data_IF_605942955464
#
_entry.id   IF_605942955464
#
_cell.length_a   1.000
_cell.length_b   1.000
_cell.length_c   1.000
_cell.angle_alpha   90.00
_cell.angle_beta   90.00
_cell.angle_gamma   90.00
#
_symmetry.space_group_name_H-M   'P 1'
#
loop_
_entity.id
_entity.type
_entity.pdbx_description
1 polymer ?
#
# COMPACT_ATOMS: atom_id res chain seq x y z
N UNK A 1 46.51 13.70 -46.20
CA UNK A 1 45.80 14.21 -45.65
C UNK A 1 44.73 14.48 -45.92
N UNK A 2 44.13 13.47 -45.24
CA UNK A 2 42.49 13.05 -45.66
C UNK A 2 41.93 12.89 -44.94
N UNK A 3 40.44 13.38 -44.24
CA UNK A 3 39.75 12.85 -43.75
C UNK A 3 38.68 12.11 -43.62
N UNK A 4 38.27 11.25 -43.66
CA UNK A 4 36.82 10.80 -43.60
C UNK A 4 35.46 11.59 -43.08
N UNK A 5 34.57 12.42 -43.53
CA UNK A 5 33.45 13.06 -43.15
C UNK A 5 32.71 11.45 -43.01
N UNK A 6 32.16 10.88 -41.86
CA UNK A 6 31.41 10.74 -41.53
C UNK A 6 29.69 10.93 -41.22
N UNK A 7 29.28 10.82 -42.34
CA UNK A 7 27.73 11.16 -42.52
C UNK A 7 26.80 10.22 -41.72
N UNK A 8 26.10 11.23 -40.24
CA UNK A 8 24.88 10.34 -39.60
C UNK A 8 23.78 10.63 -40.40
N UNK A 9 23.61 9.67 -41.42
CA UNK A 9 22.43 10.29 -41.39
C UNK A 9 21.17 9.32 -40.40
N UNK A 10 20.62 10.14 -40.34
CA UNK A 10 19.27 10.05 -38.46
C UNK A 10 18.34 9.62 -39.48
N UNK A 11 18.18 8.12 -40.40
CA UNK A 11 17.27 7.77 -40.31
C UNK A 11 15.63 8.31 -40.24
N UNK A 12 14.59 8.61 -41.02
CA UNK A 12 13.29 8.78 -40.31
C UNK A 12 12.45 7.64 -39.60
N UNK A 13 12.94 6.53 -40.13
CA UNK A 13 12.53 5.65 -38.90
C UNK A 13 13.15 5.79 -37.49
N UNK A 14 14.18 6.25 -37.16
CA UNK A 14 14.71 6.58 -35.88
C UNK A 14 13.44 7.53 -35.07
N UNK A 15 12.94 8.81 -35.65
CA UNK A 15 11.91 9.91 -35.14
C UNK A 15 10.72 8.44 -34.88
N UNK A 16 10.05 7.70 -35.94
CA UNK A 16 8.92 6.80 -35.51
C UNK A 16 8.75 6.59 -34.19
N UNK A 17 10.10 5.05 -33.61
CA UNK A 17 9.79 4.52 -32.75
C UNK A 17 9.75 6.01 -31.12
N UNK A 18 10.04 7.14 -31.40
CA UNK A 18 9.73 7.97 -30.31
C UNK A 18 8.38 8.72 -30.46
N UNK A 19 7.61 8.25 -31.44
CA UNK A 19 6.24 9.01 -30.92
C UNK A 19 5.09 7.51 -31.39
N UNK A 20 5.76 6.49 -31.17
CA UNK A 20 5.08 5.14 -30.36
C UNK A 20 4.85 4.74 -29.12
N UNK A 21 5.82 5.78 -28.65
CA UNK A 21 5.63 5.45 -27.17
C UNK A 21 4.39 6.41 -26.46
N UNK A 22 3.42 6.15 -27.25
CA UNK A 22 1.75 6.73 -26.66
C UNK A 22 1.59 6.30 -25.69
N UNK A 23 1.98 6.42 -24.21
CA UNK A 23 1.64 5.95 -23.04
C UNK A 23 0.13 5.75 -23.58
N UNK A 24 -0.66 4.65 -23.35
CA UNK A 24 -2.55 5.09 -23.48
C UNK A 24 -2.57 5.32 -22.56
N UNK A 25 -3.18 6.57 -22.17
CA UNK A 25 -3.19 7.15 -21.19
C UNK A 25 -4.94 6.76 -21.14
N UNK A 26 -4.64 5.88 -19.82
CA UNK A 26 -6.34 4.91 -19.30
C UNK A 26 -7.59 6.00 -19.50
N UNK A 27 -8.49 5.63 -20.27
CA UNK A 27 -9.55 6.47 -20.65
C UNK A 27 -10.07 6.52 -18.88
N UNK A 28 -10.67 7.31 -18.70
CA UNK A 28 -11.64 8.02 -17.06
C UNK A 28 -12.18 7.18 -16.72
N UNK A 29 -13.04 6.67 -17.88
CA UNK A 29 -13.96 5.55 -17.39
C UNK A 29 -13.20 4.23 -16.46
N UNK A 30 -11.81 3.75 -17.50
CA UNK A 30 -10.61 2.49 -16.64
C UNK A 30 -10.60 2.97 -15.42
N UNK A 31 -9.84 4.28 -15.20
CA UNK A 31 -9.33 4.78 -13.98
C UNK A 31 -10.64 4.68 -12.84
N UNK A 32 -11.87 4.92 -12.99
CA UNK A 32 -12.82 5.27 -12.23
C UNK A 32 -13.21 3.54 -11.24
N UNK A 33 -13.44 2.95 -12.76
CA UNK A 33 -13.29 1.06 -12.62
C UNK A 33 -12.63 0.69 -11.71
N UNK A 34 -10.84 1.25 -11.96
CA UNK A 34 -10.19 0.69 -10.92
C UNK A 34 -9.95 1.55 -9.16
N UNK A 35 -10.51 2.31 -9.35
CA UNK A 35 -10.71 2.98 -7.76
C UNK A 35 -11.76 2.68 -7.08
N UNK A 36 -13.03 2.30 -7.91
CA UNK A 36 -14.15 1.43 -7.16
C UNK A 36 -14.04 -0.17 -7.09
N UNK A 37 -12.86 -0.65 -7.74
CA UNK A 37 -12.58 -2.05 -6.99
C UNK A 37 -11.61 -2.28 -5.84
N UNK A 38 -11.33 -0.94 -5.69
CA UNK A 38 -9.94 -1.20 -4.68
C UNK A 38 -10.94 -1.98 -3.63
N UNK A 39 -10.59 -2.49 -2.70
CA UNK A 39 -11.19 -3.47 -1.59
C UNK A 39 -10.59 -2.04 -0.21
N UNK A 40 -11.45 -2.38 0.60
CA UNK A 40 -11.35 -1.67 1.83
C UNK A 40 -11.15 -2.42 3.24
N UNK A 41 -9.49 -2.56 3.24
CA UNK A 41 -9.28 -2.96 4.53
C UNK A 41 -9.44 -2.59 5.71
N UNK A 42 -10.07 -3.85 7.03
CA UNK A 42 -10.16 -3.31 8.23
C UNK A 42 -8.65 -3.61 8.94
N UNK A 43 -9.12 -3.17 9.91
CA UNK A 43 -7.85 -3.16 11.22
C UNK A 43 -7.32 -4.99 11.19
N UNK A 44 -8.54 -5.65 11.53
CA UNK A 44 -8.68 -6.96 11.86
C UNK A 44 -7.54 -7.88 10.85
N UNK A 45 -7.67 -7.25 9.41
CA UNK A 45 -7.14 -7.96 7.98
C UNK A 45 -5.71 -7.43 7.88
N UNK A 46 -5.99 -6.04 8.37
CA UNK A 46 -4.34 -5.22 8.85
C UNK A 46 -3.25 -6.20 9.59
N UNK A 47 -3.70 -6.74 10.78
CA UNK A 47 -3.39 -7.68 11.49
C UNK A 47 -2.88 -8.88 11.18
N UNK A 48 -3.71 -9.72 10.51
CA UNK A 48 -4.01 -10.94 10.11
C UNK A 48 -2.32 -10.92 8.84
N UNK A 49 -2.62 -9.70 8.16
CA UNK A 49 -1.32 -9.48 6.93
C UNK A 49 0.19 -8.86 7.93
N UNK A 50 -0.10 -9.25 9.04
CA UNK A 50 1.27 -8.80 9.51
C UNK A 50 1.75 -7.07 9.38
N UNK A 51 0.80 -5.88 9.27
CA UNK A 51 0.89 -5.14 8.56
C UNK A 51 0.18 -3.69 9.84
N UNK A 52 -0.09 -4.12 11.32
CA UNK A 52 -0.43 -3.32 12.33
C UNK A 52 0.39 -2.10 12.46
N UNK A 53 1.78 -2.26 12.31
CA UNK A 53 2.88 -1.11 12.64
C UNK A 53 2.78 -0.20 11.11
N UNK A 54 2.65 -0.72 10.11
CA UNK A 54 3.18 -0.07 9.29
C UNK A 54 2.75 1.24 8.53
N UNK A 55 3.57 1.62 7.94
CA UNK A 55 3.18 3.28 7.14
C UNK A 55 2.66 2.94 5.77
N UNK A 56 1.75 4.23 5.35
CA UNK A 56 1.78 4.45 4.02
C UNK A 56 3.15 4.72 3.69
N UNK A 57 3.63 4.27 2.24
CA UNK A 57 4.85 5.15 2.04
C UNK A 57 4.20 6.39 0.93
N UNK A 58 3.59 6.94 0.54
CA UNK A 58 2.73 8.06 -0.05
C UNK A 58 2.69 9.71 1.51
N UNK A 59 1.48 9.48 2.09
CA UNK A 59 1.69 10.35 3.17
C UNK A 59 2.53 9.82 4.39
N UNK A 60 3.37 8.61 4.38
CA UNK A 60 4.09 8.54 5.69
C UNK A 60 2.92 7.98 7.35
N UNK A 61 1.62 8.23 6.93
CA UNK A 61 1.08 8.27 8.39
C UNK A 61 0.82 6.42 8.77
N UNK A 62 0.78 6.46 9.88
CA UNK A 62 0.37 4.93 10.21
C UNK A 62 -0.86 4.27 9.89
N UNK A 63 -0.88 2.74 9.19
CA UNK A 63 -2.20 2.42 8.73
C UNK A 63 -3.19 2.24 9.87
N UNK A 64 -2.75 2.28 11.20
CA UNK A 64 -4.15 2.39 12.26
C UNK A 64 -4.54 4.06 12.21
N UNK A 65 -3.71 4.98 11.97
CA UNK A 65 -3.72 6.32 12.51
C UNK A 65 -5.05 6.39 10.94
N UNK A 66 -4.81 6.11 9.78
CA UNK A 66 -5.84 6.24 8.90
C UNK A 66 -7.06 5.85 8.75
N UNK A 67 -7.01 4.31 9.49
CA UNK A 67 -8.15 3.91 10.41
C UNK A 67 -9.10 4.27 10.98
N UNK A 68 -8.38 4.86 12.38
CA UNK A 68 -9.07 6.07 13.23
C UNK A 68 -9.36 6.91 13.06
N UNK A 69 -9.02 7.54 12.05
CA UNK A 69 -9.55 8.97 11.11
C UNK A 69 -10.41 8.45 10.28
N UNK A 70 -10.88 7.56 9.73
CA UNK A 70 -11.69 6.84 9.29
C UNK A 70 -13.14 6.68 10.22
N UNK A 71 -13.00 6.17 11.02
CA UNK A 71 -13.53 5.99 12.22
C UNK A 71 -14.20 7.39 12.96
N UNK A 72 -13.43 7.91 13.10
CA UNK A 72 -14.09 9.09 13.96
C UNK A 72 -14.80 10.09 12.82
N UNK A 73 -14.42 10.56 11.38
CA UNK A 73 -15.40 11.18 10.59
C UNK A 73 -16.89 10.29 10.29
N UNK A 74 -16.40 8.75 10.09
CA UNK A 74 -18.13 8.37 10.29
C UNK A 74 -18.46 8.78 11.29
N UNK A 75 -18.26 8.81 12.55
CA UNK A 75 -19.06 9.12 14.20
C UNK A 75 -19.57 10.79 13.89
N UNK A 76 -18.35 11.63 13.49
CA UNK A 76 -18.68 13.06 13.30
C UNK A 76 -19.51 13.53 12.09
N UNK A 77 -19.88 12.38 11.43
CA UNK A 77 -20.66 12.84 10.02
C UNK A 77 -19.89 14.07 9.38
N UNK A 78 -18.35 14.03 9.20
CA UNK A 78 -17.93 15.72 8.91
C UNK A 78 -17.36 15.79 7.81
N UNK A 79 -18.09 16.68 6.96
CA UNK A 79 -18.08 17.02 5.45
C UNK A 79 -16.64 17.59 5.01
N UNK A 80 -15.46 16.94 5.75
CA UNK A 80 -14.32 17.72 5.46
C UNK A 80 -13.51 16.58 4.03
N UNK A 81 -14.04 15.59 4.07
CA UNK A 81 -13.40 14.45 3.50
C UNK A 81 -14.49 13.44 2.59
N UNK A 82 -14.51 13.13 1.65
CA UNK A 82 -15.52 12.18 0.94
C UNK A 82 -15.23 10.68 1.86
N UNK A 83 -16.60 9.93 1.94
CA UNK A 83 -15.73 8.59 2.99
C UNK A 83 -15.47 7.59 2.20
N UNK A 84 -15.25 7.87 0.51
CA UNK A 84 -15.06 6.51 -0.75
C UNK A 84 -13.49 7.00 -0.28
N UNK A 85 -12.69 8.36 0.14
CA UNK A 85 -11.33 8.62 0.33
C UNK A 85 -10.72 8.13 1.59
N UNK A 86 -11.64 7.67 2.21
CA UNK A 86 -11.20 7.31 3.78
C UNK A 86 -10.94 5.58 4.11
N UNK A 87 -10.11 5.70 4.68
CA UNK A 87 -9.19 4.38 4.96
C UNK A 87 -8.30 3.36 4.17
N UNK A 88 -8.39 2.31 4.56
CA UNK A 88 -6.90 2.03 3.59
C UNK A 88 -7.46 0.54 2.59
N UNK A 89 -6.41 0.70 1.25
CA UNK A 89 -6.42 -0.01 0.22
C UNK A 89 -5.83 -1.01 0.36
N UNK A 90 -5.82 -1.93 -0.76
CA UNK A 90 -4.66 -3.11 -1.14
C UNK A 90 -5.15 -3.20 -2.74
N UNK A 91 -3.32 -3.26 -3.31
CA UNK A 91 -3.67 -3.32 -4.57
C UNK A 91 -3.74 -4.89 -4.83
N UNK A 92 -4.56 -5.42 -4.67
CA UNK A 92 -4.55 -7.24 -4.55
C UNK A 92 -4.50 -7.86 -6.31
N UNK A 93 -5.13 -6.72 -7.28
CA UNK A 93 -5.50 -7.21 -8.86
C UNK A 93 -3.79 -7.26 -9.47
N UNK A 94 -2.88 -6.50 -9.01
CA UNK A 94 -1.86 -6.12 -9.56
C UNK A 94 -0.50 -6.78 -8.20
N UNK A 95 -0.19 -6.10 -7.26
CA UNK A 95 1.03 -6.27 -6.66
C UNK A 95 0.61 -6.42 -4.77
N UNK A 96 -0.09 -6.74 -4.66
CA UNK A 96 -0.68 -6.45 -3.30
C UNK A 96 -0.48 -5.29 -2.27
N UNK A 97 0.82 -4.50 -2.76
CA UNK A 97 0.94 -3.33 -1.84
C UNK A 97 -0.27 -2.45 -1.15
N UNK A 98 0.22 -2.26 0.27
CA UNK A 98 -0.93 -1.50 0.90
C UNK A 98 -0.93 -0.07 0.94
N UNK A 99 -1.83 1.00 1.12
CA UNK A 99 -1.82 2.31 0.91
C UNK A 99 -3.17 2.65 1.39
N UNK A 100 -2.80 4.25 2.42
CA UNK A 100 -3.94 4.89 2.28
C UNK A 100 -5.36 5.25 1.48
N UNK A 101 -6.54 4.96 1.15
CA UNK A 101 -6.94 5.13 0.17
C UNK A 101 -6.78 6.77 -0.86
N UNK A 102 -7.30 7.77 0.35
CA UNK A 102 -7.10 8.97 -0.29
C UNK A 102 -5.76 9.28 -1.34
N UNK A 103 -4.04 8.86 -1.07
CA UNK A 103 -3.46 9.16 -1.73
C UNK A 103 -2.97 8.09 -2.79
N UNK A 104 -3.26 7.18 -2.96
CA UNK A 104 -3.48 5.85 -3.57
C UNK A 104 -4.95 6.29 -5.51
N UNK A 105 -5.52 6.67 -4.60
CA UNK A 105 -6.63 7.37 -5.56
C UNK A 105 -6.56 8.76 -6.03
N UNK A 106 -5.68 9.37 -5.79
CA UNK A 106 -4.89 11.09 -6.00
C UNK A 106 -3.97 10.34 -7.38
N UNK A 107 -3.38 9.44 -6.65
CA UNK A 107 -2.13 9.15 -7.73
C UNK A 107 -2.74 8.51 -8.78
N UNK A 108 -3.23 7.53 -9.00
CA UNK A 108 -4.33 7.10 -10.21
C UNK A 108 -4.86 7.73 -11.34
N UNK A 109 -5.54 8.78 -10.26
CA UNK A 109 -6.38 9.86 -10.84
C UNK A 109 -5.39 10.80 -11.59
N UNK A 110 -4.11 11.35 -11.09
CA UNK A 110 -3.16 12.08 -11.76
C UNK A 110 -2.76 11.65 -12.83
N UNK A 111 -3.07 10.28 -13.53
CA UNK A 111 -2.47 9.64 -14.29
C UNK A 111 -1.30 8.68 -14.40
N UNK A 112 -0.85 8.73 -13.23
CA UNK A 112 0.01 7.82 -12.45
C UNK A 112 -0.50 5.71 -12.93
N UNK A 113 -0.12 5.33 -13.83
CA UNK A 113 -0.30 4.06 -14.31
C UNK A 113 0.09 2.95 -13.12
N UNK A 114 1.00 3.23 -12.59
CA UNK A 114 1.75 2.30 -11.77
C UNK A 114 1.75 2.17 -10.45
N UNK A 115 1.68 1.45 -9.41
CA UNK A 115 2.34 1.18 -8.22
C UNK A 115 3.67 2.26 -7.66
N UNK A 116 3.02 2.82 -6.60
CA UNK A 116 4.22 3.70 -6.09
C UNK A 116 5.45 2.79 -5.67
N UNK A 117 5.28 1.89 -5.14
CA UNK A 117 6.50 1.13 -4.41
C UNK A 117 6.95 0.32 -5.49
N UNK A 118 6.21 -1.14 -6.50
CA UNK A 118 6.88 -1.66 -6.85
C UNK A 118 7.11 -1.66 -8.39
N UNK A 119 6.42 -0.17 -9.18
CA UNK A 119 6.55 0.46 -10.54
C UNK A 119 5.37 -0.84 -11.38
N UNK A 120 4.71 -1.58 -10.93
CA UNK A 120 4.11 -2.75 -11.72
C UNK A 120 2.91 -1.96 -12.23
N UNK A 121 2.79 -2.27 -13.25
CA UNK A 121 1.11 -1.23 -14.16
C UNK A 121 -0.08 -1.89 -13.09
N UNK A 122 -1.43 -0.56 -13.02
CA UNK A 122 -2.01 -0.81 -13.12
C UNK A 122 -3.17 -1.88 -14.10
N UNK A 123 -2.65 -1.52 -15.23
CA UNK A 123 -3.35 -1.79 -16.37
C UNK A 123 -2.65 -2.73 -17.29
N UNK A 124 -2.99 -4.03 -17.47
CA UNK A 124 -2.07 -5.16 -17.39
C UNK A 124 -2.12 -4.95 -19.44
N UNK A 125 -0.76 -4.07 -20.10
CA UNK A 125 -0.71 -4.36 -21.26
C UNK A 125 -0.99 -5.64 -21.80
N UNK A 126 -2.32 -5.79 -22.21
CA UNK A 126 -2.52 -7.24 -22.71
C UNK A 126 -1.67 -7.13 -24.13
N UNK A 127 -0.33 -6.55 -24.33
CA UNK A 127 0.70 -6.98 -25.85
C UNK A 127 1.78 -7.63 -25.65
N UNK A 128 1.74 -8.70 -23.96
CA UNK A 128 2.81 -8.96 -23.91
C UNK A 128 3.02 -10.46 -22.94
N UNK A 129 1.48 -10.68 -23.24
CA UNK A 129 1.66 -12.11 -22.11
C UNK A 129 1.63 -13.81 -23.28
N UNK A 130 2.58 -13.60 -23.97
CA UNK A 130 2.92 -14.79 -24.86
C UNK A 130 4.47 -15.01 -24.86
N UNK A 131 5.34 -14.62 -24.23
CA UNK A 131 6.98 -14.90 -23.61
C UNK A 131 7.14 -14.97 -23.18
N UNK A 132 6.57 -15.55 -21.44
CA UNK A 132 7.71 -16.52 -20.64
C UNK A 132 7.24 -18.30 -20.04
N UNK A 133 7.28 -18.46 -21.55
CA UNK A 133 7.18 -20.13 -20.94
C UNK A 133 8.57 -21.15 -22.26
N UNK A 134 9.70 -20.68 -21.57
CA UNK A 134 10.35 -21.52 -22.10
C UNK A 134 11.74 -21.83 -20.74
N UNK A 135 11.91 -22.94 -20.71
CA UNK A 135 13.08 -23.70 -20.46
C UNK A 135 13.50 -23.21 -19.19
N UNK A 136 13.54 -23.31 -17.85
CA UNK A 136 14.61 -24.03 -16.71
C UNK A 136 13.85 -25.64 -16.29
N UNK A 137 13.90 -26.55 -17.48
CA UNK A 137 13.94 -27.93 -16.97
C UNK A 137 15.73 -28.36 -17.22
N UNK A 138 16.35 -28.25 -16.14
CA UNK A 138 17.58 -29.21 -15.95
C UNK A 138 17.73 -29.39 -15.18
N UNK A 139 17.81 -30.71 -14.23
CA UNK A 139 19.20 -31.11 -13.26
C UNK A 139 19.47 -30.83 -11.82
N UNK A 140 19.19 -31.45 -10.88
CA UNK A 140 19.90 -32.17 -10.06
C UNK A 140 18.76 -32.81 -9.17
N UNK A 141 18.24 -34.09 -9.29
CA UNK A 141 18.71 -34.69 -8.65
C UNK A 141 18.97 -35.23 -7.09
N UNK A 142 17.57 -35.74 -6.60
CA UNK A 142 17.95 -37.28 -5.97
C UNK A 142 18.88 -36.90 -4.39
N UNK A 143 18.06 -36.41 -3.55
CA UNK A 143 18.58 -37.23 -2.03
C UNK A 143 16.95 -37.81 -1.31
N UNK A 144 16.77 -39.05 -1.65
CA UNK A 144 15.96 -39.84 -0.81
C UNK A 144 16.76 -40.02 0.78
N UNK A 145 15.92 -39.45 1.74
CA UNK A 145 16.12 -40.63 2.67
C UNK A 145 15.31 -40.02 3.92
N UNK A 146 14.55 -40.79 4.41
CA UNK A 146 13.73 -40.74 5.58
C UNK A 146 14.73 -40.73 6.56
N UNK A 147 13.27 -39.61 7.56
CA UNK A 147 13.52 -40.43 9.40
C UNK A 147 12.11 -40.17 9.72
N UNK A 148 11.36 -41.17 10.16
CA UNK A 148 10.39 -41.56 10.69
C UNK A 148 10.49 -40.94 12.55
N UNK A 149 10.12 -39.96 13.29
CA UNK A 149 9.52 -40.14 14.63
C UNK A 149 8.29 -39.87 14.82
N UNK A 150 7.61 -41.20 15.81
CA UNK A 150 6.47 -41.34 16.21
C UNK A 150 6.83 -40.74 17.47
N UNK A 151 6.31 -40.01 18.17
CA UNK A 151 5.78 -39.43 19.53
C UNK A 151 4.76 -38.97 20.24
N UNK A 152 3.94 -39.91 20.32
CA UNK A 152 2.26 -39.82 20.89
C UNK A 152 2.68 -39.36 22.37
N UNK A 153 2.19 -38.10 23.16
CA UNK A 153 2.13 -38.56 24.22
C UNK A 153 1.03 -37.71 24.62
N UNK A 154 -0.08 -38.05 24.85
CA UNK A 154 -0.77 -37.74 25.87
C UNK A 154 -0.55 -37.24 27.83
N UNK A 155 -0.91 -35.83 27.66
CA UNK A 155 -1.08 -35.24 28.86
C UNK A 155 -1.57 -34.49 29.31
N UNK A 156 -2.74 -34.79 29.54
CA UNK A 156 -3.70 -33.61 30.39
C UNK A 156 -3.04 -33.18 31.99
N UNK A 157 -2.92 -31.88 31.94
CA UNK A 157 -2.25 -31.20 33.39
C UNK A 157 -2.86 -30.02 33.03
N UNK A 158 -4.00 -29.32 34.05
CA UNK A 158 -4.07 -28.39 34.98
C UNK A 158 -3.51 -27.18 34.98
N UNK A 159 -4.73 -26.04 34.36
CA UNK A 159 -4.52 -25.14 34.67
C UNK A 159 -3.97 -24.73 36.01
N UNK A 160 -2.82 -24.01 36.11
CA UNK A 160 -2.61 -23.06 37.51
C UNK A 160 -3.31 -21.34 36.83
N UNK A 161 -4.67 -21.29 38.19
CA UNK A 161 -4.95 -20.00 38.40
C UNK A 161 -3.89 -18.83 38.73
N UNK A 162 -3.36 -18.02 37.63
CA UNK A 162 -2.89 -16.82 38.56
C UNK A 162 -3.78 -16.03 38.80
N UNK A 163 -4.31 -15.87 40.58
CA UNK A 163 -4.71 -14.62 41.04
C UNK A 163 -3.58 -13.71 41.15
N UNK A 164 -3.84 -12.59 40.86
CA UNK A 164 -2.49 -11.13 40.71
C UNK A 164 -3.49 -10.18 41.57
N UNK A 165 -3.28 -9.84 42.47
CA UNK A 165 -4.35 -8.80 43.59
C UNK A 165 -4.16 -7.48 42.92
N UNK A 166 -5.44 -7.35 43.35
CA UNK A 166 -5.68 -5.76 43.12
C UNK A 166 -4.74 -4.95 44.04
N UNK A 167 -4.19 -3.77 43.36
CA UNK A 167 -3.64 -2.88 44.07
C UNK A 167 -4.45 -1.48 43.56
N UNK A 168 -4.63 -0.98 44.88
CA UNK A 168 -5.66 -0.06 44.92
C UNK A 168 -4.69 1.72 44.94
N UNK A 169 -4.78 2.74 44.45
CA UNK A 169 -4.88 4.01 44.83
C UNK A 169 -3.60 4.85 44.30
N UNK A 170 -3.30 4.68 43.25
CA UNK A 170 -2.97 6.01 42.79
C UNK A 170 -3.50 7.15 42.20
N UNK A 171 -4.14 8.18 42.80
CA UNK A 171 -4.73 9.65 43.32
C UNK A 171 -3.95 10.74 42.21
N UNK A 172 -3.21 10.59 40.60
CA UNK A 172 -2.92 11.57 40.20
C UNK A 172 -3.82 12.99 40.44
N UNK A 173 -3.00 14.01 40.52
CA UNK A 173 -3.74 15.58 40.40
C UNK A 173 -4.10 15.56 39.67
N UNK A 174 -5.02 16.25 38.51
CA UNK A 174 -5.54 16.69 38.18
C UNK A 174 -4.20 18.54 37.80
N UNK A 175 -3.42 18.02 36.83
CA UNK A 175 -2.99 19.61 36.30
C UNK A 175 -3.70 19.94 35.30
N UNK A 176 -4.49 21.07 35.42
CA UNK A 176 -5.26 22.02 34.35
C UNK A 176 -4.27 22.76 33.72
N UNK A 177 -3.77 22.36 32.78
CA UNK A 177 -2.89 23.41 31.70
C UNK A 177 -3.96 24.23 30.97
N UNK A 178 -4.32 25.12 31.90
CA UNK A 178 -5.16 26.72 31.03
C UNK A 178 -3.84 27.67 30.60
N UNK A 179 -3.89 27.43 29.69
CA UNK A 179 -2.90 28.44 28.91
C UNK A 179 -3.54 29.28 27.48
N UNK A 180 -4.13 30.25 28.07
CA UNK A 180 -4.21 31.24 27.14
C UNK A 180 -4.54 31.18 25.44
N UNK A 181 -5.86 30.93 25.56
CA UNK A 181 -6.24 32.25 24.67
C UNK A 181 -6.73 33.35 25.08
N UNK A 182 -6.14 34.18 24.22
CA UNK A 182 -5.69 35.82 24.04
C UNK A 182 -4.61 36.09 23.83
N UNK A 183 -4.57 36.26 21.93
CA UNK A 183 -3.53 37.23 21.37
C UNK A 183 -3.47 37.45 19.73
N UNK A 184 -4.43 37.47 19.43
CA UNK A 184 -4.74 37.75 17.99
C UNK A 184 -5.89 38.89 17.48
N UNK A 185 -5.79 39.83 18.62
CA UNK A 185 -6.21 40.77 18.12
C UNK A 185 -5.12 42.76 17.54
N UNK A 186 -4.96 43.00 16.78
CA UNK A 186 -4.09 43.87 15.98
C UNK A 186 -3.43 43.76 14.67
N UNK A 187 -3.77 43.50 13.99
CA UNK A 187 -3.21 43.74 12.69
C UNK A 187 -4.15 43.95 11.17
N UNK A 188 -4.87 45.04 11.74
CA UNK A 188 -5.68 45.67 10.36
C UNK A 188 -6.26 46.68 11.03
N UNK A 189 -4.92 47.80 11.25
CA UNK A 189 -5.23 49.39 11.15
C UNK A 189 -4.25 50.17 10.33
#
# INVERSE_FOLDING_TARGET
MERPQSSMDITVAGLRAMLEGRSHLPSHKRIQELITSLPKISETELKDLGHSESVCPICFNTFLAVLAEEEMALVMDSPAHPIEELGVTRLHDTCGHIFCRRDIMKWIQDGRESCPTCRRAFFANTANSDQRETDQSSLLEDFTESSMVAGESDGAGLLPILVVPSTAIGRHPFVQQRESRDEFSGMYS
#
